data_IF_057711455990
#
_entry.id   IF_057711455990
#
_cell.length_a   1.000
_cell.length_b   1.000
_cell.length_c   1.000
_cell.angle_alpha   90.00
_cell.angle_beta   90.00
_cell.angle_gamma   90.00
#
_symmetry.space_group_name_H-M   'P 1'
#
loop_
_entity.id
_entity.type
_entity.pdbx_description
1 polymer ?
#
# COMPACT_ATOMS: atom_id res chain seq x y z
N UNK A 1 -13.60 15.80 -11.25
CA UNK A 1 -14.66 14.69 -12.17
C UNK A 1 -15.20 13.81 -10.73
N UNK A 2 -14.00 13.40 -10.07
CA UNK A 2 -14.72 12.24 -9.02
C UNK A 2 -15.55 12.76 -8.22
N UNK A 3 -15.64 13.82 -7.75
CA UNK A 3 -17.25 14.04 -7.39
C UNK A 3 -18.46 13.53 -7.31
N UNK A 4 -19.12 12.87 -9.04
CA UNK A 4 -20.22 12.84 -9.86
C UNK A 4 -20.29 11.24 -9.36
N UNK A 5 -19.26 10.45 -9.26
CA UNK A 5 -19.31 8.72 -9.09
C UNK A 5 -19.93 8.97 -7.94
N UNK A 6 -20.91 7.91 -7.79
CA UNK A 6 -21.82 7.11 -6.47
C UNK A 6 -20.50 6.92 -6.17
N UNK A 7 -20.49 6.71 -4.72
CA UNK A 7 -19.74 6.08 -3.27
C UNK A 7 -19.56 4.30 -3.83
N UNK A 8 -20.74 3.75 -3.75
CA UNK A 8 -20.70 2.21 -3.95
C UNK A 8 -20.26 1.92 -5.25
N UNK A 9 -20.55 2.83 -6.20
CA UNK A 9 -19.80 2.55 -8.12
C UNK A 9 -18.11 2.78 -7.69
N UNK A 10 -17.86 3.61 -7.51
CA UNK A 10 -16.73 3.84 -6.36
C UNK A 10 -15.29 3.51 -6.39
N UNK A 11 -16.08 2.28 -5.29
CA UNK A 11 -15.70 1.46 -4.30
C UNK A 11 -15.68 0.10 -5.50
N UNK A 12 -16.88 -0.20 -5.68
CA UNK A 12 -16.77 -1.18 -6.53
C UNK A 12 -15.65 -1.48 -8.22
N UNK A 13 -15.83 -0.10 -8.51
CA UNK A 13 -14.49 -0.03 -9.67
C UNK A 13 -13.21 0.15 -9.09
N UNK A 14 -12.79 0.60 -8.05
CA UNK A 14 -11.48 0.53 -7.50
C UNK A 14 -10.95 -0.77 -7.08
N UNK A 15 -11.85 -1.60 -6.64
CA UNK A 15 -11.63 -2.84 -6.57
C UNK A 15 -11.31 -4.11 -7.26
N UNK A 16 -12.47 -3.81 -8.74
CA UNK A 16 -11.76 -4.19 -10.05
C UNK A 16 -10.48 -3.90 -10.66
N UNK A 17 -10.50 -2.34 -10.19
CA UNK A 17 -9.09 -2.04 -10.89
C UNK A 17 -7.66 -2.75 -9.88
N UNK A 18 -7.68 -2.92 -8.04
CA UNK A 18 -7.13 -3.40 -7.82
C UNK A 18 -6.88 -5.30 -7.44
N UNK A 19 -8.40 -5.87 -8.17
CA UNK A 19 -7.98 -7.29 -9.18
C UNK A 19 -6.83 -6.99 -10.11
N UNK A 20 -7.80 -6.90 -11.19
CA UNK A 20 -6.96 -6.55 -12.28
C UNK A 20 -5.48 -6.13 -12.34
N UNK A 21 -5.29 -5.28 -11.69
CA UNK A 21 -3.91 -5.01 -11.68
C UNK A 21 -3.03 -5.79 -11.01
N UNK A 22 -3.27 -6.53 -9.71
CA UNK A 22 -2.60 -7.73 -9.08
C UNK A 22 -2.69 -8.66 -9.76
N UNK A 23 -3.51 -9.02 -10.80
CA UNK A 23 -3.12 -10.33 -11.79
C UNK A 23 -2.52 -9.62 -13.08
N UNK A 24 -2.41 -8.83 -13.62
CA UNK A 24 -2.02 -8.78 -14.35
C UNK A 24 -1.00 -7.77 -14.61
N UNK A 25 -0.36 -6.78 -13.36
CA UNK A 25 0.32 -5.63 -13.71
C UNK A 25 -0.39 -4.67 -14.58
N UNK A 26 0.48 -3.15 -14.39
CA UNK A 26 0.26 -2.11 -14.71
C UNK A 26 -0.06 -1.96 -16.71
N UNK A 27 1.68 -2.63 -16.76
CA UNK A 27 1.48 -2.80 -18.41
C UNK A 27 0.74 -3.36 -19.18
N UNK A 28 0.17 -4.01 -18.87
CA UNK A 28 -0.78 -5.36 -19.57
C UNK A 28 -2.05 -5.17 -18.75
N UNK A 29 -2.63 -4.43 -17.82
CA UNK A 29 -3.98 -3.46 -17.87
C UNK A 29 -4.66 -3.10 -18.82
N UNK A 30 -5.84 -3.54 -19.04
CA UNK A 30 -6.48 -2.82 -20.04
C UNK A 30 -8.06 -1.85 -19.23
N UNK A 31 -8.80 -1.63 -19.84
CA UNK A 31 -10.05 -1.15 -19.85
C UNK A 31 -10.87 -2.67 -20.15
N UNK A 32 -10.86 -3.58 -20.80
CA UNK A 32 -11.70 -4.66 -20.95
C UNK A 32 -11.14 -5.53 -19.26
N UNK A 33 -10.13 -5.50 -19.37
CA UNK A 33 -9.83 -6.28 -18.17
C UNK A 33 -10.16 -6.02 -16.41
N UNK A 34 -10.57 -4.66 -16.68
CA UNK A 34 -11.22 -3.98 -15.30
C UNK A 34 -12.58 -4.15 -15.52
N UNK A 35 -12.98 -4.03 -16.68
CA UNK A 35 -14.46 -4.32 -17.12
C UNK A 35 -14.87 -5.76 -16.51
N UNK A 36 -13.97 -6.52 -17.12
CA UNK A 36 -14.32 -7.93 -16.40
C UNK A 36 -14.45 -8.50 -15.18
N UNK A 37 -13.20 -7.98 -14.38
CA UNK A 37 -13.61 -8.06 -12.60
C UNK A 37 -14.99 -7.04 -12.17
N UNK A 38 -15.11 -6.05 -13.04
CA UNK A 38 -16.33 -5.08 -12.47
C UNK A 38 -17.56 -5.63 -12.91
N UNK A 39 -17.27 -6.54 -13.73
CA UNK A 39 -18.93 -7.38 -13.95
C UNK A 39 -19.74 -6.60 -15.25
N UNK A 40 -19.43 -5.75 -15.51
CA UNK A 40 -20.18 -4.25 -16.17
C UNK A 40 -19.09 -4.09 -17.55
N UNK A 41 -19.69 -3.53 -18.48
CA UNK A 41 -18.93 -3.26 -19.93
C UNK A 41 -18.17 -1.94 -19.49
N UNK A 42 -17.22 -2.10 -20.90
CA UNK A 42 -16.32 -1.12 -20.83
C UNK A 42 -16.89 0.43 -21.07
N UNK A 43 -17.91 0.57 -21.98
CA UNK A 43 -18.69 1.21 -21.80
C UNK A 43 -19.45 2.07 -20.56
N UNK A 44 -19.77 1.20 -19.66
CA UNK A 44 -19.79 1.68 -17.86
C UNK A 44 -18.84 2.40 -17.22
N UNK A 45 -17.77 1.39 -17.65
CA UNK A 45 -16.36 2.67 -16.73
C UNK A 45 -16.07 3.67 -17.82
N UNK A 46 -16.40 4.01 -19.22
CA UNK A 46 -15.95 5.07 -19.66
C UNK A 46 -17.20 6.08 -19.28
N UNK A 47 -18.44 5.81 -18.66
CA UNK A 47 -19.50 6.65 -18.04
C UNK A 47 -18.69 7.57 -17.10
N UNK A 48 -17.95 7.01 -16.13
CA UNK A 48 -17.67 7.35 -14.74
C UNK A 48 -15.74 8.25 -15.08
N UNK A 49 -15.04 7.43 -16.01
CA UNK A 49 -14.04 7.84 -15.96
C UNK A 49 -13.50 7.68 -17.68
N UNK A 50 -12.95 8.91 -17.75
CA UNK A 50 -12.52 9.13 -19.42
C UNK A 50 -11.42 8.06 -19.76
N UNK A 51 -10.56 7.43 -18.60
CA UNK A 51 -8.97 7.21 -18.91
C UNK A 51 -8.72 5.97 -18.00
N UNK A 52 -8.05 4.77 -18.46
CA UNK A 52 -7.52 4.20 -17.48
C UNK A 52 -6.22 4.32 -16.06
N UNK A 53 -5.97 5.11 -16.75
CA UNK A 53 -5.04 5.90 -15.57
C UNK A 53 -5.54 7.18 -14.59
N UNK A 54 -7.55 7.04 -14.76
CA UNK A 54 -8.08 7.62 -14.49
C UNK A 54 -8.68 6.84 -13.04
N UNK A 55 -8.78 5.90 -13.37
CA UNK A 55 -9.36 4.31 -12.92
C UNK A 55 -8.94 4.19 -11.95
N UNK A 56 -7.28 4.09 -12.40
CA UNK A 56 -5.87 3.90 -10.89
C UNK A 56 -5.69 4.41 -10.47
N UNK A 57 -6.12 5.75 -10.32
CA UNK A 57 -6.05 7.25 -9.08
C UNK A 57 -7.29 6.54 -8.39
N UNK A 58 -8.17 6.36 -9.16
CA UNK A 58 -9.43 6.02 -8.03
C UNK A 58 -9.23 5.06 -7.43
N UNK A 59 -8.93 3.94 -7.83
CA UNK A 59 -8.42 2.55 -6.89
C UNK A 59 -7.42 2.81 -5.85
N UNK A 60 -6.38 3.97 -6.04
CA UNK A 60 -4.94 4.38 -5.41
C UNK A 60 -5.62 5.26 -4.11
N UNK A 61 -6.35 6.32 -4.48
CA UNK A 61 -7.37 7.52 -3.97
C UNK A 61 -8.48 6.07 -2.69
N UNK A 62 -9.26 5.08 -3.16
CA UNK A 62 -10.08 4.17 -2.26
C UNK A 62 -8.90 3.84 -1.56
N UNK A 63 -7.61 3.05 -1.61
CA UNK A 63 -6.68 2.19 -1.34
C UNK A 63 -6.03 3.21 0.12
N UNK A 64 -5.87 4.27 -0.53
CA UNK A 64 -5.11 5.56 0.49
C UNK A 64 -6.35 5.53 1.66
N UNK A 65 -7.59 5.95 0.96
CA UNK A 65 -8.53 5.75 2.37
C UNK A 65 -8.94 4.58 3.95
N UNK A 66 -9.11 3.80 3.17
CA UNK A 66 -9.12 2.47 3.59
C UNK A 66 -8.33 2.13 4.52
N UNK A 67 -7.08 2.15 4.12
CA UNK A 67 -5.31 1.96 4.86
C UNK A 67 -5.52 3.32 6.39
N UNK A 68 -6.10 4.04 6.09
CA UNK A 68 -6.62 5.08 7.35
C UNK A 68 -7.47 4.66 8.23
N UNK A 69 -8.57 3.83 7.49
CA UNK A 69 -9.47 3.41 8.53
C UNK A 69 -9.06 1.92 9.13
N UNK A 70 -8.22 1.22 8.30
CA UNK A 70 -7.39 0.26 8.69
C UNK A 70 -6.48 0.53 10.29
N UNK A 71 -5.72 1.52 9.88
CA UNK A 71 -4.80 2.00 10.94
C UNK A 71 -5.18 2.43 12.17
N UNK A 72 -6.31 3.18 11.95
CA UNK A 72 -7.39 4.08 13.43
C UNK A 72 -8.02 2.92 13.97
N UNK A 73 -8.07 1.37 12.98
CA UNK A 73 -8.31 0.36 13.85
C UNK A 73 -7.40 -0.26 14.72
N UNK A 74 -5.91 -0.17 14.16
CA UNK A 74 -4.56 -0.75 15.29
C UNK A 74 -4.66 0.04 16.33
N UNK A 75 -4.70 1.29 15.98
CA UNK A 75 -4.56 2.45 17.14
C UNK A 75 -5.12 2.04 18.74
N UNK A 76 -5.99 1.14 18.79
CA UNK A 76 -6.69 0.68 19.81
C UNK A 76 -5.83 -0.79 20.26
N UNK A 77 -5.04 -1.11 19.95
CA UNK A 77 -4.16 -2.22 20.37
C UNK A 77 -2.64 -2.16 20.85
N UNK A 78 -2.12 -2.87 21.10
CA UNK A 78 -0.78 -2.32 22.09
C UNK A 78 0.36 -2.46 20.69
N UNK A 79 1.32 -1.19 21.14
CA UNK A 79 1.84 -0.34 19.71
C UNK A 79 2.95 -1.32 18.88
N UNK A 80 3.82 -2.32 19.80
CA UNK A 80 4.20 -3.46 19.49
C UNK A 80 4.09 -4.17 18.81
N UNK A 81 2.24 -4.70 19.33
CA UNK A 81 1.84 -5.29 18.21
C UNK A 81 1.70 -4.69 16.70
N UNK A 82 0.77 -3.50 17.05
CA UNK A 82 0.46 -2.80 15.92
C UNK A 82 1.69 -2.64 14.77
N UNK A 83 2.73 -2.06 15.40
CA UNK A 83 4.53 -2.39 14.02
C UNK A 83 4.76 -3.59 13.71
N UNK A 84 4.24 -4.25 14.26
CA UNK A 84 4.44 -6.17 13.62
C UNK A 84 3.72 -6.04 12.87
N UNK A 85 2.26 -6.05 13.44
CA UNK A 85 1.64 -6.53 11.91
C UNK A 85 1.69 -5.36 10.82
N UNK A 86 1.74 -4.37 10.83
CA UNK A 86 2.06 -3.33 10.04
C UNK A 86 3.50 -3.61 8.92
N UNK A 87 4.34 -4.32 9.59
CA UNK A 87 5.36 -4.57 9.38
C UNK A 87 4.73 -6.31 8.43
N UNK A 88 4.43 -6.76 9.05
CA UNK A 88 3.98 -8.20 8.42
C UNK A 88 3.24 -7.75 6.99
N UNK A 89 2.22 -6.75 6.54
CA UNK A 89 1.76 -6.46 5.84
C UNK A 89 2.50 -5.80 4.73
N UNK A 90 3.50 -5.23 5.22
CA UNK A 90 4.44 -4.38 4.05
C UNK A 90 5.43 -5.43 3.52
N UNK A 91 5.87 -6.04 4.48
CA UNK A 91 7.16 -7.39 4.02
C UNK A 91 6.50 -8.47 3.47
N UNK A 92 6.04 -8.32 2.39
CA UNK A 92 5.05 -9.51 1.73
C UNK A 92 6.31 -10.54 1.35
N UNK A 93 6.21 -11.99 1.21
CA UNK A 93 6.48 -13.04 0.57
C UNK A 93 6.23 -13.39 -0.76
N UNK A 94 6.73 -13.88 -2.32
CA UNK A 94 6.14 -14.27 -3.27
C UNK A 94 5.11 -15.28 -3.29
N UNK A 95 3.48 -15.37 -3.65
CA UNK A 95 2.56 -15.81 -3.94
C UNK A 95 1.64 -15.70 -2.40
N UNK A 96 2.15 -14.66 -1.49
CA UNK A 96 1.21 -14.51 -0.52
C UNK A 96 0.19 -13.32 -1.01
N UNK A 97 -1.32 -13.42 -0.26
CA UNK A 97 -2.21 -12.92 -0.81
C UNK A 97 -1.55 -10.83 -0.94
N UNK A 98 -2.33 -10.33 -1.85
CA UNK A 98 -1.69 -9.02 -1.88
C UNK A 98 -0.48 -8.93 -2.48
N UNK A 99 0.57 -9.80 -2.97
CA UNK A 99 2.28 -9.72 -3.41
C UNK A 99 1.75 -8.97 -4.82
N UNK A 100 1.06 -9.60 -6.14
CA UNK A 100 0.35 -9.16 -7.14
C UNK A 100 0.30 -7.93 -7.16
N UNK A 101 -0.37 -6.76 -6.41
CA UNK A 101 -0.50 -5.69 -5.88
C UNK A 101 0.85 -4.58 -5.99
N UNK A 102 1.81 -5.50 -4.55
CA UNK A 102 2.78 -4.66 -4.21
C UNK A 102 3.73 -4.65 -5.67
N UNK A 103 3.54 -5.07 -6.48
CA UNK A 103 4.61 -5.65 -7.63
C UNK A 103 3.74 -4.21 -8.53
N UNK A 104 2.63 -4.40 -8.70
CA UNK A 104 1.88 -3.42 -9.30
C UNK A 104 2.01 -1.96 -9.23
N UNK A 105 2.02 -2.02 -7.55
CA UNK A 105 2.17 -0.17 -7.07
C UNK A 105 3.44 0.34 -7.58
N UNK A 106 4.45 -0.95 -7.47
CA UNK A 106 6.13 -0.65 -7.77
C UNK A 106 5.99 0.03 -9.04
N UNK A 107 5.56 -0.64 -9.80
CA UNK A 107 5.75 -0.68 -11.46
C UNK A 107 4.80 0.74 -11.72
N UNK A 108 3.67 0.71 -11.00
CA UNK A 108 3.10 2.17 -10.94
C UNK A 108 4.02 3.68 -10.69
N UNK A 109 5.01 3.31 -9.27
CA UNK A 109 5.91 4.21 -8.88
C UNK A 109 6.85 4.47 -10.22
N UNK A 110 7.71 3.51 -10.91
CA UNK A 110 8.44 3.72 -11.94
C UNK A 110 7.84 4.72 -12.80
N UNK A 111 6.43 4.53 -13.07
CA UNK A 111 5.48 5.54 -14.03
C UNK A 111 5.30 7.02 -13.78
N UNK A 112 4.79 7.10 -12.11
CA UNK A 112 4.92 8.80 -11.49
C UNK A 112 5.58 9.74 -12.34
N UNK A 113 7.13 9.35 -12.23
CA UNK A 113 7.93 10.33 -13.09
C UNK A 113 7.52 11.54 -14.15
N UNK A 114 6.72 10.52 -15.29
CA UNK A 114 6.53 11.13 -16.20
C UNK A 114 4.46 11.07 -16.40
N UNK A 115 4.26 11.12 -15.44
CA UNK A 115 2.40 10.99 -15.36
C UNK A 115 1.98 11.46 -14.38
N UNK A 116 1.39 12.89 -14.12
CA UNK A 116 0.97 13.66 -13.43
C UNK A 116 -0.46 13.06 -12.93
N UNK A 117 -0.81 12.58 -13.06
CA UNK A 117 -2.52 11.15 -13.00
C UNK A 117 -2.22 10.78 -12.17
N UNK A 118 -1.05 9.50 -12.25
CA UNK A 118 -0.37 8.73 -10.82
C UNK A 118 0.14 9.16 -9.88
N UNK A 119 0.84 10.11 -10.20
CA UNK A 119 1.22 10.88 -9.11
C UNK A 119 1.07 11.15 -8.37
N UNK A 120 -0.12 12.19 -8.32
CA UNK A 120 -0.68 12.41 -7.24
C UNK A 120 -1.68 11.77 -6.15
N UNK A 121 -2.31 10.66 -6.50
CA UNK A 121 -2.65 9.92 -5.80
C UNK A 121 -1.33 8.66 -4.93
N UNK A 122 -0.61 8.18 -5.92
CA UNK A 122 0.57 7.38 -5.26
C UNK A 122 1.10 8.27 -4.27
N UNK A 123 1.89 9.35 -4.63
CA UNK A 123 2.20 10.39 -2.97
C UNK A 123 1.20 10.26 -2.08
N UNK A 124 -0.02 10.64 -2.51
CA UNK A 124 -0.79 10.47 -1.17
C UNK A 124 -1.27 8.91 -0.46
N UNK A 125 -1.20 8.31 -1.40
CA UNK A 125 -0.83 6.40 -0.73
C UNK A 125 0.33 6.22 0.30
N UNK A 126 1.44 6.75 -0.50
CA UNK A 126 2.63 6.57 -0.04
C UNK A 126 2.76 7.12 1.28
N UNK A 127 1.89 8.88 1.62
CA UNK A 127 2.53 9.53 2.52
C UNK A 127 1.17 8.97 3.85
N UNK A 128 -0.35 8.59 3.30
CA UNK A 128 -0.56 7.95 4.66
C UNK A 128 -0.03 6.77 5.21
N UNK A 129 0.57 6.02 4.42
CA UNK A 129 1.28 4.33 4.82
C UNK A 129 2.41 5.15 5.93
N UNK A 130 3.25 6.03 4.95
CA UNK A 130 4.53 6.71 6.17
C UNK A 130 3.67 7.80 7.60
N UNK A 131 2.41 8.19 7.49
CA UNK A 131 1.96 9.39 9.11
C UNK A 131 1.50 7.80 9.78
N UNK A 132 0.86 6.83 8.89
CA UNK A 132 0.33 5.76 9.95
C UNK A 132 1.15 4.77 10.50
N UNK A 133 2.40 4.64 10.01
CA UNK A 133 3.67 3.90 10.60
C UNK A 133 3.95 4.83 11.86
N UNK A 134 4.48 6.37 11.55
CA UNK A 134 4.81 7.15 12.32
C UNK A 134 3.63 7.33 13.34
N UNK A 135 2.47 7.22 13.40
CA UNK A 135 1.95 7.63 14.46
C UNK A 135 2.03 5.95 15.25
N UNK A 136 1.92 5.11 14.73
CA UNK A 136 2.37 3.81 15.94
C UNK A 136 3.63 3.94 16.13
N UNK A 137 4.57 4.31 15.88
CA UNK A 137 5.57 4.51 16.41
C UNK A 137 5.55 5.68 17.75
N UNK A 138 4.88 7.05 17.27
CA UNK A 138 4.32 8.15 18.45
C UNK A 138 3.50 7.25 19.26
N UNK A 139 2.44 6.80 19.63
CA UNK A 139 1.93 6.19 20.40
C UNK A 139 2.60 5.06 21.23
N UNK A 140 3.79 4.52 20.52
CA UNK A 140 4.54 3.14 21.29
C UNK A 140 5.78 3.96 22.40
N UNK A 141 6.36 5.55 21.98
CA UNK A 141 7.11 6.41 22.83
C UNK A 141 6.16 7.11 23.96
N UNK A 142 5.01 7.40 23.59
CA UNK A 142 4.13 7.90 24.65
C UNK A 142 3.58 7.29 25.53
N UNK A 143 3.47 5.60 25.08
CA UNK A 143 3.11 4.15 26.74
C UNK A 143 4.65 3.86 26.78
N UNK A 144 6.15 4.35 26.18
CA UNK A 144 7.07 4.18 26.71
C UNK A 144 7.63 2.38 26.53
N UNK A 145 7.09 1.95 25.21
CA UNK A 145 6.87 0.55 24.39
C UNK A 145 8.12 1.14 24.14
N UNK A 146 8.36 1.64 23.05
CA UNK A 146 9.82 2.28 22.36
C UNK A 146 10.57 3.45 22.66
N UNK A 147 11.86 3.07 23.05
CA UNK A 147 12.81 4.54 23.45
C UNK A 147 12.52 5.89 22.37
N UNK A 148 13.08 6.81 22.99
CA UNK A 148 13.22 7.61 22.26
C UNK A 148 13.61 8.32 21.16
N UNK A 149 12.78 8.13 19.67
CA UNK A 149 13.89 8.30 18.92
C UNK A 149 12.43 8.95 17.53
N UNK A 150 12.98 9.26 16.63
CA UNK A 150 12.21 10.20 15.39
C UNK A 150 11.46 9.16 14.58
N UNK A 151 9.74 9.53 15.17
CA UNK A 151 9.08 8.45 14.43
C UNK A 151 8.60 8.25 13.04
N UNK A 152 9.25 9.41 12.56
CA UNK A 152 8.89 9.99 10.88
C UNK A 152 10.19 8.75 10.22
N UNK A 153 11.51 9.06 10.88
CA UNK A 153 12.43 8.50 10.27
C UNK A 153 12.89 7.16 10.32
N UNK A 154 11.88 6.89 11.28
CA UNK A 154 11.63 5.43 11.55
C UNK A 154 10.71 4.32 10.53
N UNK A 155 9.78 5.23 10.37
CA UNK A 155 8.18 5.17 9.19
C UNK A 155 9.12 4.71 8.38
N UNK A 156 9.57 6.31 7.65
CA UNK A 156 10.31 6.26 6.61
C UNK A 156 11.33 5.48 6.10
N UNK A 157 12.05 5.04 7.16
CA UNK A 157 12.83 3.56 7.06
C UNK A 157 12.27 2.16 6.62
N UNK A 158 11.52 1.79 7.39
CA UNK A 158 10.54 0.82 7.25
C UNK A 158 10.00 1.00 5.86
N UNK A 159 9.42 1.63 5.64
CA UNK A 159 8.53 2.05 4.02
C UNK A 159 9.63 1.72 2.87
N UNK A 160 10.44 2.39 2.74
CA UNK A 160 11.61 2.41 2.30
C UNK A 160 12.13 0.94 1.49
N UNK A 161 12.43 0.22 3.14
CA UNK A 161 12.89 -1.30 2.98
C UNK A 161 11.95 -2.37 2.52
N UNK A 162 10.63 -2.20 3.21
CA UNK A 162 9.42 -2.70 2.22
C UNK A 162 9.26 -2.55 1.07
N UNK A 163 9.22 -1.55 0.12
CA UNK A 163 9.61 -1.51 -1.33
C UNK A 163 10.63 -1.91 -1.97
N UNK A 164 11.66 -1.41 -1.37
CA UNK A 164 12.94 -2.40 -1.45
C UNK A 164 12.97 -4.21 -1.75
N UNK A 165 12.09 -4.89 -0.50
CA UNK A 165 11.64 -5.92 -0.41
C UNK A 165 10.68 -6.55 -1.25
N UNK A 166 10.01 -5.88 -2.27
CA UNK A 166 8.95 -6.20 -3.25
C UNK A 166 10.00 -6.05 -4.56
N UNK A 167 10.88 -5.38 -4.75
CA UNK A 167 11.77 -5.19 -5.80
C UNK A 167 12.92 -6.68 -5.79
N UNK A 168 13.73 -6.53 -4.61
CA UNK A 168 14.42 -7.97 -4.71
C UNK A 168 13.86 -9.08 -4.50
N UNK A 169 12.50 -9.42 -3.56
CA UNK A 169 12.25 -10.68 -3.06
C UNK A 169 10.77 -11.22 -3.73
N UNK A 170 10.08 -10.60 -4.09
CA UNK A 170 8.87 -10.12 -4.56
C UNK A 170 9.08 -10.66 -6.65
N UNK A 171 9.14 -9.30 -6.82
CA UNK A 171 9.59 -8.85 -8.89
C UNK A 171 10.89 -9.61 -9.19
N UNK A 172 11.67 -10.02 -8.27
CA UNK A 172 13.15 -10.78 -8.69
C UNK A 172 13.14 -12.44 -8.69
N UNK A 173 12.63 -12.28 -6.93
CA UNK A 173 12.42 -13.98 -6.82
C UNK A 173 13.29 -14.20 -5.86
N UNK A 174 14.26 -12.93 -5.59
CA UNK A 174 15.81 -13.12 -4.50
C UNK A 174 15.58 -14.22 -3.34
N UNK A 175 15.84 -14.98 -3.07
CA UNK A 175 15.76 -15.96 -1.78
C UNK A 175 16.22 -15.37 -0.13
N UNK A 176 15.72 -13.95 -0.23
CA UNK A 176 15.91 -13.10 0.90
C UNK A 176 15.20 -13.14 1.91
N UNK A 177 13.99 -14.29 1.66
CA UNK A 177 12.36 -13.60 3.13
C UNK A 177 12.77 -13.88 4.36
N UNK A 178 13.45 -14.42 4.71
CA UNK A 178 14.00 -15.30 5.48
C UNK A 178 14.71 -14.06 6.21
N UNK A 179 15.96 -13.60 6.02
CA UNK A 179 16.52 -12.28 6.19
C UNK A 179 16.04 -11.12 6.26
N UNK A 180 14.99 -10.70 5.61
CA UNK A 180 14.05 -9.45 5.40
C UNK A 180 13.34 -9.57 6.96
N UNK A 181 12.95 -10.64 7.38
CA UNK A 181 11.94 -10.84 8.23
C UNK A 181 12.41 -10.94 9.11
N UNK A 182 13.68 -11.68 9.50
CA UNK A 182 14.99 -11.41 10.50
C UNK A 182 15.46 -9.72 11.01
N UNK A 183 15.37 -9.27 9.34
CA UNK A 183 16.10 -8.09 10.04
C UNK A 183 15.21 -6.64 10.26
N UNK A 184 13.95 -7.09 9.43
CA UNK A 184 13.01 -6.30 10.33
C UNK A 184 12.16 -6.27 11.81
N UNK A 185 12.31 -7.69 12.71
CA UNK A 185 11.90 -8.17 13.52
C UNK A 185 13.29 -7.21 14.79
N UNK A 186 14.39 -8.18 14.05
CA UNK A 186 15.42 -7.23 15.05
C UNK A 186 15.38 -5.93 14.99
N UNK A 187 14.73 -5.18 13.88
CA UNK A 187 15.11 -3.49 13.92
C UNK A 187 14.12 -3.50 14.87
N UNK A 188 12.90 -3.68 15.26
CA UNK A 188 11.48 -3.65 15.66
C UNK A 188 11.76 -3.66 17.27
N UNK A 189 12.49 -5.25 17.40
CA UNK A 189 12.98 -5.14 18.94
C UNK A 189 14.25 -4.31 19.60
N UNK A 190 15.12 -3.44 18.37
CA UNK A 190 15.51 -2.42 19.19
C UNK A 190 15.18 -1.62 19.31
N UNK A 191 14.20 -1.16 19.06
CA UNK A 191 13.38 0.01 19.14
C UNK A 191 12.37 -0.02 20.68
N UNK A 192 12.41 -1.05 21.22
CA UNK A 192 11.70 -1.62 22.70
C UNK A 192 12.77 -0.72 23.68
N UNK A 193 12.17 -0.53 24.96
CA UNK A 193 12.74 -0.18 26.08
C UNK A 193 13.06 -1.32 26.69
N UNK A 194 14.76 -1.22 26.90
CA UNK A 194 15.07 -2.36 27.95
C UNK A 194 14.35 -2.13 29.41
N UNK A 195 13.88 -3.61 29.61
CA UNK A 195 12.75 -3.38 31.53
C UNK A 195 13.86 -3.98 32.34
#
# INVERSE_FOLDING_TARGET
MSDQVPAEERAAIADAVGTALAEHGYERLTTAKIAAEYGKSEAGLYYYYDTKEEMIAAFLEHTAGQLGEDLAALEAADPEAALRAACEQLFLSPGEEGAGLHVAIMELLSHAPYNDTLREPLLALESATLEALADIVRAGIDERVFREIDPRATAAFLLAAADGSTGFHVALGMDVGDDLRAGWEAYVDSLLVEG
#
